data_IF_692358641762
#
_entry.id   IF_692358641762
#
_cell.length_a   1.000
_cell.length_b   1.000
_cell.length_c   1.000
_cell.angle_alpha   90.00
_cell.angle_beta   90.00
_cell.angle_gamma   90.00
#
_symmetry.space_group_name_H-M   'P 1'
#
loop_
_entity.id
_entity.type
_entity.pdbx_description
1 polymer ?
2 polymer ?
3 water ?
#
# COMPACT_ATOMS: atom_id res chain seq x y z
N UNK A 6 6.39 10.57 8.81
CA UNK A 6 7.52 10.16 9.65
C UNK A 6 7.25 10.36 11.14
N UNK A 7 7.43 9.31 11.94
CA UNK A 7 7.33 9.40 13.39
C UNK A 7 8.44 8.57 14.02
N UNK A 8 9.17 9.16 14.95
CA UNK A 8 10.36 8.49 15.46
C UNK A 8 11.41 8.42 14.38
N UNK A 9 12.06 7.26 14.24
CA UNK A 9 13.00 7.04 13.16
C UNK A 9 12.36 6.40 11.94
N UNK A 10 11.03 6.31 11.91
CA UNK A 10 10.32 5.47 10.94
C UNK A 10 9.53 6.36 9.98
N UNK A 11 9.77 6.17 8.68
CA UNK A 11 8.94 6.76 7.64
C UNK A 11 7.65 5.95 7.59
N UNK A 12 6.53 6.57 7.99
CA UNK A 12 5.26 5.82 8.04
C UNK A 12 4.79 5.39 6.66
N UNK A 13 5.08 6.18 5.62
CA UNK A 13 4.65 5.79 4.28
C UNK A 13 5.46 4.60 3.77
N UNK A 14 6.77 4.58 4.05
CA UNK A 14 7.58 3.42 3.71
C UNK A 14 7.12 2.19 4.47
N UNK A 15 6.79 2.38 5.75
CA UNK A 15 6.29 1.26 6.54
C UNK A 15 5.01 0.72 5.94
N UNK A 16 4.09 1.63 5.57
CA UNK A 16 2.84 1.22 4.96
C UNK A 16 3.06 0.52 3.62
N UNK A 17 3.98 1.05 2.78
CA UNK A 17 4.29 0.37 1.52
C UNK A 17 4.86 -1.01 1.79
N UNK A 18 5.69 -1.11 2.82
CA UNK A 18 6.31 -2.38 3.13
C UNK A 18 5.32 -3.39 3.68
N UNK A 19 4.32 -2.92 4.46
CA UNK A 19 3.29 -3.82 4.96
C UNK A 19 2.52 -4.48 3.82
N UNK A 20 2.34 -3.76 2.69
CA UNK A 20 1.61 -4.34 1.57
C UNK A 20 2.35 -5.49 0.94
N UNK A 21 3.68 -5.57 1.09
CA UNK A 21 4.49 -6.59 0.44
C UNK A 21 4.55 -7.88 1.25
N UNK A 22 4.11 -7.86 2.50
CA UNK A 22 4.14 -9.05 3.32
C UNK A 22 3.20 -10.11 2.75
N UNK A 23 3.63 -11.37 2.85
CA UNK A 23 2.73 -12.49 2.59
C UNK A 23 1.65 -12.53 3.66
N UNK A 24 0.54 -13.20 3.32
CA UNK A 24 -0.62 -13.25 4.22
C UNK A 24 -0.27 -13.87 5.56
N UNK A 25 0.56 -14.91 5.57
CA UNK A 25 0.92 -15.51 6.86
C UNK A 25 1.82 -14.59 7.67
N UNK A 26 2.64 -13.76 7.02
CA UNK A 26 3.47 -12.81 7.75
C UNK A 26 2.70 -11.59 8.21
N UNK A 27 1.58 -11.27 7.55
CA UNK A 27 0.75 -10.17 8.03
C UNK A 27 0.16 -10.48 9.39
N UNK A 28 -0.10 -11.76 9.67
CA UNK A 28 -0.63 -12.15 10.98
C UNK A 28 0.30 -11.70 12.08
N UNK A 29 1.62 -11.78 11.84
CA UNK A 29 2.59 -11.32 12.83
C UNK A 29 2.53 -9.82 13.10
N UNK A 30 2.13 -9.02 12.11
CA UNK A 30 1.92 -7.58 12.32
C UNK A 30 0.72 -7.34 13.22
N UNK A 31 -0.40 -8.01 12.92
CA UNK A 31 -1.59 -7.92 13.75
C UNK A 31 -1.28 -8.35 15.18
N UNK A 32 -0.51 -9.44 15.33
CA UNK A 32 -0.08 -9.91 16.64
C UNK A 32 0.76 -8.85 17.36
N UNK A 33 1.76 -8.30 16.68
CA UNK A 33 2.67 -7.35 17.31
C UNK A 33 1.93 -6.08 17.74
N UNK A 34 1.02 -5.58 16.90
CA UNK A 34 0.26 -4.39 17.25
C UNK A 34 -0.70 -4.68 18.39
N UNK A 35 -1.40 -5.82 18.33
CA UNK A 35 -2.39 -6.15 19.36
C UNK A 35 -1.71 -6.42 20.70
N UNK A 36 -0.56 -7.10 20.68
CA UNK A 36 0.17 -7.39 21.90
C UNK A 36 0.72 -6.14 22.57
N UNK A 37 0.86 -5.04 21.84
CA UNK A 37 1.47 -3.83 22.37
C UNK A 37 0.48 -2.67 22.39
N UNK A 38 -0.81 -2.98 22.49
CA UNK A 38 -1.84 -1.95 22.41
C UNK A 38 -1.84 -1.08 23.65
N UNK A 39 -1.84 0.23 23.44
CA UNK A 39 -2.05 1.24 24.47
C UNK A 39 -3.34 1.98 24.14
N UNK A 40 -3.91 2.73 25.10
CA UNK A 40 -5.15 3.46 24.80
C UNK A 40 -5.02 4.47 23.67
N UNK A 41 -3.87 5.14 23.58
CA UNK A 41 -3.66 6.16 22.57
C UNK A 41 -3.54 5.60 21.17
N UNK A 42 -3.28 4.30 21.04
CA UNK A 42 -3.23 3.66 19.72
C UNK A 42 -4.63 3.48 19.17
N UNK A 43 -4.82 3.82 17.91
CA UNK A 43 -6.10 3.62 17.25
C UNK A 43 -5.99 2.34 16.43
N UNK A 44 -6.58 1.26 16.96
CA UNK A 44 -6.47 -0.06 16.37
C UNK A 44 -7.84 -0.72 16.43
N UNK A 45 -8.33 -1.18 15.28
CA UNK A 45 -9.61 -1.88 15.20
C UNK A 45 -9.40 -3.20 14.49
N UNK A 46 -9.87 -4.29 15.10
CA UNK A 46 -9.91 -5.61 14.46
C UNK A 46 -11.37 -5.97 14.22
N UNK A 47 -11.84 -5.76 13.00
CA UNK A 47 -13.17 -6.20 12.58
C UNK A 47 -13.04 -7.64 12.14
N UNK A 48 -13.23 -8.55 13.11
CA UNK A 48 -12.86 -9.95 12.91
C UNK A 48 -13.72 -10.59 11.82
N UNK A 49 -15.04 -10.40 11.89
CA UNK A 49 -15.91 -11.06 10.92
C UNK A 49 -15.70 -10.53 9.51
N UNK A 50 -15.28 -9.26 9.39
CA UNK A 50 -14.96 -8.66 8.10
C UNK A 50 -13.52 -8.89 7.68
N UNK A 51 -12.66 -9.39 8.58
CA UNK A 51 -11.26 -9.59 8.24
C UNK A 51 -10.49 -8.32 8.00
N UNK A 52 -10.75 -7.27 8.78
CA UNK A 52 -10.12 -5.98 8.61
C UNK A 52 -9.36 -5.62 9.88
N UNK A 53 -8.16 -5.10 9.69
CA UNK A 53 -7.33 -4.61 10.78
C UNK A 53 -6.92 -3.20 10.38
N UNK A 54 -7.41 -2.21 11.11
CA UNK A 54 -7.32 -0.81 10.73
C UNK A 54 -6.53 -0.09 11.80
N UNK A 55 -5.44 0.57 11.41
CA UNK A 55 -4.56 1.21 12.38
C UNK A 55 -4.19 2.61 11.90
N UNK A 56 -4.12 3.54 12.86
CA UNK A 56 -3.53 4.85 12.61
C UNK A 56 -2.05 4.73 12.94
N UNK A 57 -1.19 4.74 11.91
CA UNK A 57 0.25 4.63 12.16
C UNK A 57 0.78 5.79 12.99
N UNK A 58 0.19 6.99 12.85
CA UNK A 58 0.61 8.11 13.67
C UNK A 58 0.26 7.90 15.13
N UNK A 59 -0.71 7.04 15.44
CA UNK A 59 -1.08 6.81 16.83
C UNK A 59 -0.18 5.81 17.52
N UNK A 60 0.76 5.21 16.80
CA UNK A 60 1.56 4.16 17.41
C UNK A 60 2.79 4.74 18.08
N UNK A 61 3.22 4.15 19.19
CA UNK A 61 4.45 4.64 19.83
C UNK A 61 5.66 4.30 18.99
N UNK A 62 6.72 5.08 19.20
CA UNK A 62 7.90 5.02 18.35
C UNK A 62 8.61 3.67 18.43
N UNK A 63 8.62 3.04 19.61
CA UNK A 63 9.26 1.74 19.74
C UNK A 63 8.55 0.67 18.92
N UNK A 64 7.21 0.66 18.99
CA UNK A 64 6.44 -0.28 18.20
C UNK A 64 6.60 -0.03 16.71
N UNK A 65 6.64 1.24 16.30
CA UNK A 65 6.86 1.54 14.89
C UNK A 65 8.21 1.04 14.42
N UNK A 66 9.23 1.15 15.27
CA UNK A 66 10.54 0.63 14.90
C UNK A 66 10.54 -0.89 14.79
N UNK A 67 9.89 -1.58 15.75
CA UNK A 67 9.84 -3.04 15.65
C UNK A 67 9.01 -3.49 14.45
N UNK A 68 7.95 -2.76 14.12
CA UNK A 68 7.17 -3.06 12.92
C UNK A 68 8.01 -2.90 11.67
N UNK A 69 8.75 -1.79 11.58
CA UNK A 69 9.60 -1.54 10.43
C UNK A 69 10.69 -2.60 10.31
N UNK A 70 11.29 -2.98 11.44
CA UNK A 70 12.29 -4.05 11.42
C UNK A 70 11.69 -5.36 10.96
N UNK A 71 10.45 -5.65 11.41
CA UNK A 71 9.76 -6.87 10.98
C UNK A 71 9.49 -6.83 9.49
N UNK A 72 9.07 -5.68 8.98
CA UNK A 72 8.75 -5.54 7.57
C UNK A 72 10.00 -5.72 6.73
N UNK A 73 11.13 -5.14 7.16
CA UNK A 73 12.37 -5.29 6.40
C UNK A 73 12.82 -6.74 6.39
N UNK A 74 12.64 -7.44 7.51
CA UNK A 74 13.11 -8.81 7.65
C UNK A 74 12.27 -9.78 6.82
N UNK A 75 10.98 -9.53 6.69
CA UNK A 75 10.06 -10.48 6.08
C UNK A 75 9.60 -10.11 4.68
N UNK A 76 10.19 -9.09 4.06
CA UNK A 76 9.84 -8.77 2.67
C UNK A 76 10.94 -9.18 1.70
N UNK B 2 -3.62 14.60 11.31
CA UNK B 2 -2.92 14.01 12.44
C UNK B 2 -2.91 12.49 12.32
N UNK B 3 -3.42 11.95 11.20
CA UNK B 3 -3.64 10.51 11.08
C UNK B 3 -3.02 9.96 9.81
N UNK B 4 -2.61 8.69 9.86
CA UNK B 4 -2.19 7.94 8.67
C UNK B 4 -2.87 6.58 8.79
N UNK B 5 -4.05 6.44 8.19
CA UNK B 5 -4.82 5.20 8.36
C UNK B 5 -4.34 4.14 7.37
N UNK B 6 -4.08 2.94 7.87
CA UNK B 6 -3.77 1.78 7.05
C UNK B 6 -4.79 0.70 7.36
N UNK B 7 -5.37 0.11 6.33
CA UNK B 7 -6.36 -0.94 6.48
C UNK B 7 -5.78 -2.23 5.92
N UNK B 8 -5.44 -3.17 6.81
CA UNK B 8 -5.00 -4.50 6.40
C UNK B 8 -6.24 -5.38 6.30
N UNK B 9 -6.48 -5.95 5.13
CA UNK B 9 -7.71 -6.68 4.87
C UNK B 9 -7.39 -8.07 4.34
N UNK B 10 -8.24 -9.03 4.69
CA UNK B 10 -8.03 -10.39 4.21
C UNK B 10 -8.66 -10.57 2.83
N UNK C 3 0.62 5.28 -28.35
CA UNK C 3 -0.06 3.99 -28.28
C UNK C 3 0.11 3.37 -26.91
N UNK C 4 1.28 3.61 -26.31
CA UNK C 4 1.61 3.09 -24.98
C UNK C 4 0.84 3.79 -23.85
N UNK C 5 0.04 4.82 -24.14
CA UNK C 5 -0.57 5.57 -23.06
C UNK C 5 -2.01 5.18 -22.81
N UNK C 6 -2.59 4.28 -23.61
CA UNK C 6 -3.97 3.83 -23.44
C UNK C 6 -4.02 2.32 -23.55
N UNK C 7 -4.61 1.66 -22.54
CA UNK C 7 -4.92 0.23 -22.63
C UNK C 7 -6.33 -0.02 -22.13
N UNK C 8 -7.10 -0.81 -22.88
CA UNK C 8 -8.45 -1.17 -22.47
C UNK C 8 -9.36 0.02 -22.25
N UNK C 9 -9.17 1.07 -23.06
CA UNK C 9 -9.82 2.39 -23.01
C UNK C 9 -9.44 3.20 -21.77
N UNK C 10 -8.48 2.74 -20.97
CA UNK C 10 -8.01 3.51 -19.82
C UNK C 10 -6.80 4.32 -20.24
N UNK C 11 -6.89 5.64 -20.07
CA UNK C 11 -5.75 6.52 -20.30
C UNK C 11 -4.76 6.33 -19.15
N UNK C 12 -3.60 5.72 -19.46
CA UNK C 12 -2.64 5.42 -18.40
C UNK C 12 -1.93 6.67 -17.93
N UNK C 13 -1.74 7.66 -18.80
CA UNK C 13 -1.11 8.89 -18.36
C UNK C 13 -2.03 9.66 -17.43
N UNK C 14 -3.33 9.67 -17.74
CA UNK C 14 -4.31 10.27 -16.85
C UNK C 14 -4.38 9.53 -15.52
N UNK C 15 -4.32 8.19 -15.58
CA UNK C 15 -4.27 7.41 -14.34
C UNK C 15 -3.04 7.75 -13.53
N UNK C 16 -1.89 7.86 -14.19
CA UNK C 16 -0.65 8.18 -13.49
C UNK C 16 -0.68 9.58 -12.88
N UNK C 17 -1.23 10.56 -13.60
CA UNK C 17 -1.39 11.90 -13.04
C UNK C 17 -2.28 11.87 -11.82
N UNK C 18 -3.34 11.06 -11.85
CA UNK C 18 -4.25 10.99 -10.73
C UNK C 18 -3.64 10.31 -9.52
N UNK C 19 -2.75 9.34 -9.74
CA UNK C 19 -2.04 8.68 -8.65
C UNK C 19 -1.24 9.69 -7.82
N UNK C 20 -0.68 10.71 -8.48
CA UNK C 20 0.10 11.73 -7.77
C UNK C 20 -0.77 12.57 -6.84
N UNK C 21 -2.05 12.75 -7.15
CA UNK C 21 -2.90 13.60 -6.34
C UNK C 21 -3.46 12.91 -5.11
N UNK C 22 -3.34 11.58 -5.01
CA UNK C 22 -3.87 10.86 -3.87
C UNK C 22 -3.17 11.27 -2.59
N UNK C 23 -3.93 11.42 -1.51
CA UNK C 23 -3.35 11.52 -0.18
C UNK C 23 -2.52 10.26 0.11
N UNK C 24 -1.54 10.40 1.01
CA UNK C 24 -0.55 9.35 1.25
C UNK C 24 -1.20 8.07 1.74
N UNK C 25 -2.25 8.17 2.56
CA UNK C 25 -2.92 6.96 3.01
C UNK C 25 -3.80 6.36 1.91
N UNK C 26 -4.33 7.19 0.99
CA UNK C 26 -5.05 6.62 -0.13
C UNK C 26 -4.12 6.06 -1.20
N UNK C 27 -2.90 6.59 -1.30
CA UNK C 27 -1.91 6.00 -2.20
C UNK C 27 -1.53 4.58 -1.77
N UNK C 28 -1.45 4.34 -0.46
CA UNK C 28 -1.20 2.97 0.03
C UNK C 28 -2.30 2.03 -0.42
N UNK C 29 -3.55 2.51 -0.46
CA UNK C 29 -4.65 1.70 -0.97
C UNK C 29 -4.50 1.31 -2.42
N UNK C 30 -3.86 2.15 -3.24
CA UNK C 30 -3.57 1.77 -4.62
C UNK C 30 -2.52 0.67 -4.65
N UNK C 31 -1.48 0.80 -3.83
CA UNK C 31 -0.44 -0.21 -3.74
C UNK C 31 -1.05 -1.54 -3.29
N UNK C 32 -1.99 -1.47 -2.35
CA UNK C 32 -2.69 -2.66 -1.90
C UNK C 32 -3.52 -3.30 -3.01
N UNK C 33 -4.26 -2.48 -3.77
CA UNK C 33 -5.11 -3.02 -4.83
C UNK C 33 -4.27 -3.69 -5.91
N UNK C 34 -3.12 -3.11 -6.23
CA UNK C 34 -2.24 -3.71 -7.23
C UNK C 34 -1.65 -5.00 -6.70
N UNK C 35 -1.11 -4.95 -5.48
CA UNK C 35 -0.42 -6.11 -4.90
C UNK C 35 -1.39 -7.25 -4.64
N UNK C 36 -2.61 -6.95 -4.19
CA UNK C 36 -3.57 -8.01 -3.87
C UNK C 36 -4.11 -8.69 -5.11
N UNK C 37 -4.02 -8.05 -6.26
CA UNK C 37 -4.52 -8.60 -7.51
C UNK C 37 -3.41 -8.98 -8.46
N UNK C 38 -2.21 -9.20 -7.95
CA UNK C 38 -1.06 -9.35 -8.83
C UNK C 38 -1.10 -10.70 -9.53
N UNK C 39 -0.88 -10.67 -10.84
CA UNK C 39 -0.68 -11.82 -11.69
C UNK C 39 0.76 -11.83 -12.16
N UNK C 40 1.27 -12.97 -12.67
CA UNK C 40 2.70 -12.98 -13.05
C UNK C 40 3.03 -12.02 -14.16
N UNK C 41 2.08 -11.77 -15.08
CA UNK C 41 2.29 -10.86 -16.18
C UNK C 41 2.40 -9.41 -15.75
N UNK C 42 1.94 -9.08 -14.54
CA UNK C 42 2.05 -7.71 -14.07
C UNK C 42 3.49 -7.44 -13.64
N UNK C 43 4.05 -6.33 -14.12
CA UNK C 43 5.40 -5.92 -13.74
C UNK C 43 5.27 -4.94 -12.57
N UNK C 44 5.55 -5.43 -11.37
CA UNK C 44 5.40 -4.66 -10.14
C UNK C 44 6.64 -4.89 -9.28
N UNK C 45 7.26 -3.80 -8.83
CA UNK C 45 8.44 -3.86 -7.97
C UNK C 45 8.20 -2.98 -6.76
N UNK C 46 8.33 -3.54 -5.56
CA UNK C 46 8.20 -2.78 -4.33
C UNK C 46 9.56 -2.79 -3.65
N UNK C 47 10.29 -1.69 -3.78
CA UNK C 47 11.60 -1.55 -3.14
C UNK C 47 11.36 -0.95 -1.76
N UNK C 48 11.31 -1.82 -0.74
CA UNK C 48 10.71 -1.47 0.54
C UNK C 48 11.56 -0.44 1.27
N UNK C 49 12.87 -0.68 1.36
CA UNK C 49 13.74 0.25 2.06
C UNK C 49 13.91 1.57 1.32
N UNK C 50 13.66 1.59 0.01
CA UNK C 50 13.76 2.82 -0.77
C UNK C 50 12.44 3.57 -0.86
N UNK C 51 11.33 2.94 -0.53
CA UNK C 51 10.04 3.61 -0.60
C UNK C 51 9.58 3.91 -2.02
N UNK C 52 9.80 2.98 -2.94
CA UNK C 52 9.35 3.18 -4.31
C UNK C 52 8.64 1.94 -4.81
N UNK C 53 7.53 2.17 -5.48
CA UNK C 53 6.64 1.14 -6.00
C UNK C 53 6.58 1.40 -7.49
N UNK C 54 7.16 0.50 -8.28
CA UNK C 54 7.36 0.72 -9.70
C UNK C 54 6.45 -0.24 -10.45
N UNK C 55 5.64 0.31 -11.35
CA UNK C 55 4.64 -0.50 -12.03
C UNK C 55 4.64 -0.18 -13.51
N UNK C 56 4.57 -1.21 -14.35
CA UNK C 56 4.25 -1.01 -15.77
C UNK C 56 2.75 -1.04 -15.86
N UNK C 57 2.12 0.14 -16.05
CA UNK C 57 0.67 0.14 -16.17
C UNK C 57 0.18 -0.61 -17.39
N UNK C 58 0.98 -0.69 -18.46
CA UNK C 58 0.55 -1.47 -19.62
C UNK C 58 0.58 -2.97 -19.35
N UNK C 59 1.30 -3.42 -18.31
CA UNK C 59 1.29 -4.83 -17.99
C UNK C 59 0.06 -5.25 -17.18
N UNK C 60 -0.80 -4.31 -16.80
CA UNK C 60 -1.90 -4.67 -15.93
C UNK C 60 -3.13 -5.05 -16.76
N UNK C 61 -3.92 -6.00 -16.26
CA UNK C 61 -5.15 -6.36 -16.97
C UNK C 61 -6.14 -5.20 -16.97
N UNK C 62 -6.93 -5.15 -18.04
CA UNK C 62 -7.88 -4.06 -18.25
C UNK C 62 -8.84 -3.90 -17.06
N UNK C 63 -9.30 -5.01 -16.49
CA UNK C 63 -10.21 -4.93 -15.35
C UNK C 63 -9.58 -4.26 -14.14
N UNK C 64 -8.32 -4.57 -13.87
CA UNK C 64 -7.63 -3.94 -12.75
C UNK C 64 -7.36 -2.47 -13.03
N UNK C 65 -6.99 -2.13 -14.27
CA UNK C 65 -6.79 -0.73 -14.63
C UNK C 65 -8.05 0.07 -14.43
N UNK C 66 -9.20 -0.51 -14.83
CA UNK C 66 -10.46 0.18 -14.62
C UNK C 66 -10.77 0.35 -13.14
N UNK C 67 -10.47 -0.65 -12.31
CA UNK C 67 -10.68 -0.52 -10.88
C UNK C 67 -9.74 0.51 -10.27
N UNK C 68 -8.49 0.54 -10.73
CA UNK C 68 -7.56 1.56 -10.25
C UNK C 68 -8.01 2.95 -10.65
N UNK C 69 -8.51 3.08 -11.88
CA UNK C 69 -8.94 4.39 -12.34
C UNK C 69 -10.18 4.86 -11.60
N UNK C 70 -11.11 3.93 -11.32
CA UNK C 70 -12.29 4.28 -10.51
C UNK C 70 -11.87 4.71 -9.10
N UNK C 71 -10.92 3.98 -8.48
CA UNK C 71 -10.43 4.34 -7.15
C UNK C 71 -9.79 5.72 -7.14
N UNK C 72 -8.99 6.02 -8.16
CA UNK C 72 -8.29 7.29 -8.24
C UNK C 72 -9.28 8.44 -8.39
N UNK C 73 -10.28 8.27 -9.25
CA UNK C 73 -11.34 9.28 -9.37
C UNK C 73 -12.10 9.47 -8.07
N UNK C 74 -12.38 8.38 -7.35
CA UNK C 74 -13.16 8.45 -6.11
C UNK C 74 -12.41 9.18 -5.00
N UNK C 75 -11.08 9.11 -5.00
CA UNK C 75 -10.26 9.58 -3.89
C UNK C 75 -9.40 10.79 -4.26
N UNK C 76 -9.76 11.52 -5.32
CA UNK C 76 -9.07 12.76 -5.65
C UNK C 76 -10.07 13.90 -5.78
N UNK D 1 6.96 -5.10 -25.68
CA UNK D 1 6.08 -4.36 -26.58
C UNK D 1 5.78 -2.96 -26.03
N UNK D 2 4.50 -2.67 -25.79
CA UNK D 2 4.13 -1.41 -25.18
C UNK D 2 4.34 -1.45 -23.67
N UNK D 3 4.76 -0.32 -23.11
CA UNK D 3 4.96 -0.20 -21.67
C UNK D 3 4.66 1.23 -21.25
N UNK D 4 4.21 1.39 -20.01
CA UNK D 4 4.05 2.72 -19.44
C UNK D 4 4.49 2.63 -17.98
N UNK D 5 5.73 3.03 -17.71
CA UNK D 5 6.30 2.88 -16.37
C UNK D 5 5.89 4.03 -15.47
N UNK D 6 5.42 3.70 -14.26
CA UNK D 6 5.14 4.70 -13.24
C UNK D 6 5.92 4.32 -12.00
N UNK D 7 6.64 5.29 -11.44
CA UNK D 7 7.40 5.10 -10.21
C UNK D 7 6.66 5.87 -9.13
N UNK D 8 5.95 5.14 -8.26
CA UNK D 8 5.24 5.74 -7.14
C UNK D 8 6.21 5.79 -5.97
N UNK D 9 6.52 7.00 -5.52
CA UNK D 9 7.57 7.19 -4.53
C UNK D 9 6.95 7.66 -3.21
N UNK D 10 7.60 7.31 -2.12
CA UNK D 10 7.36 8.01 -0.87
C UNK D 10 8.34 9.18 -0.84
#
# INVERSE_FOLDING_TARGET
GSASTVKGSVDLEKLAFGLTKLNEDDLVGVVQMVTDNKTPEMNVTNNVEEGEFIIDLYSLPEGLLKSLWDYVKKNT
SRSFMVKIRTKN
GSASTVKGSVDLEKLAFGLTKLNEDDLVGVVQMVTDNKTPEMNVTNNVEEGEFIIDLYSLPEGLLKSLWDYVKKNT
SRSFMVKIRTKN
#
